data_IF_929009274568
#
_entry.id   IF_929009274568
#
_cell.length_a   1.000
_cell.length_b   1.000
_cell.length_c   1.000
_cell.angle_alpha   90.00
_cell.angle_beta   90.00
_cell.angle_gamma   90.00
#
_symmetry.space_group_name_H-M   'P 1'
#
loop_
_entity.id
_entity.type
_entity.pdbx_description
1 polymer ?
#
# COMPACT_ATOMS: atom_id res chain seq x y z
N UNK A 1 -7.31 12.35 -25.42
CA UNK A 1 -5.45 12.29 -25.99
C UNK A 1 -5.19 11.92 -24.70
N UNK A 2 -4.49 11.60 -24.06
CA UNK A 2 -3.46 12.01 -22.94
C UNK A 2 -2.19 12.33 -23.07
N UNK A 3 -2.05 13.63 -22.96
CA UNK A 3 -0.64 13.55 -23.07
C UNK A 3 0.40 12.97 -22.03
N UNK A 4 1.06 12.42 -22.36
CA UNK A 4 1.84 11.55 -22.04
C UNK A 4 3.19 12.15 -21.66
N UNK A 5 3.51 13.00 -20.11
CA UNK A 5 4.62 14.14 -19.99
C UNK A 5 6.04 13.08 -19.76
N UNK A 6 6.54 12.88 -21.08
CA UNK A 6 7.44 12.02 -20.21
C UNK A 6 9.32 12.52 -20.27
N UNK A 7 9.40 12.94 -19.26
CA UNK A 7 10.75 13.46 -18.81
C UNK A 7 11.42 12.17 -17.76
N UNK A 8 12.33 11.89 -18.14
CA UNK A 8 13.31 10.85 -17.52
C UNK A 8 12.89 9.04 -16.77
N UNK A 9 12.46 8.56 -17.33
CA UNK A 9 11.79 7.17 -17.57
C UNK A 9 10.85 7.01 -16.68
N UNK A 10 10.07 8.32 -15.59
CA UNK A 10 9.39 8.50 -15.02
C UNK A 10 8.13 8.22 -16.11
N UNK A 11 7.12 7.86 -15.45
CA UNK A 11 5.34 7.76 -16.42
C UNK A 11 4.48 8.55 -15.24
N UNK A 12 4.35 9.74 -15.42
CA UNK A 12 3.52 10.16 -14.99
C UNK A 12 1.73 10.05 -15.38
N UNK A 13 0.55 9.58 -14.76
CA UNK A 13 -0.49 9.72 -15.30
C UNK A 13 -1.17 10.57 -14.03
N UNK A 14 -2.70 11.20 -14.88
CA UNK A 14 -3.54 11.72 -14.18
C UNK A 14 -4.35 10.63 -14.49
N UNK A 15 -5.60 10.94 -13.19
CA UNK A 15 -6.99 9.46 -13.45
C UNK A 15 -8.14 10.28 -13.05
N UNK A 16 -9.29 10.35 -13.57
CA UNK A 16 -9.89 10.71 -13.69
C UNK A 16 -11.09 10.02 -12.18
N UNK A 17 -11.73 10.76 -11.61
CA UNK A 17 -12.88 10.85 -10.10
C UNK A 17 -13.63 9.97 -11.21
N UNK A 18 -14.20 9.06 -10.00
CA UNK A 18 -15.41 8.14 -10.55
C UNK A 18 -16.42 8.46 -9.51
N UNK A 19 -17.69 8.20 -10.09
CA UNK A 19 -18.74 8.35 -9.33
C UNK A 19 -18.89 7.82 -8.24
N UNK A 20 -19.37 7.56 -7.08
CA UNK A 20 -19.51 7.06 -5.76
C UNK A 20 -20.39 5.95 -5.85
N UNK A 21 -21.32 6.09 -6.39
CA UNK A 21 -22.65 4.82 -6.62
C UNK A 21 -22.13 3.76 -7.42
N UNK A 22 -20.68 3.36 -8.11
CA UNK A 22 -20.71 2.18 -8.56
C UNK A 22 -19.39 1.97 -8.24
N UNK A 23 -18.71 2.48 -7.08
CA UNK A 23 -17.34 2.23 -6.80
C UNK A 23 -17.26 0.73 -6.18
N UNK A 24 -18.09 0.18 -5.35
CA UNK A 24 -17.81 -1.64 -4.87
C UNK A 24 -17.76 -1.82 -6.30
N UNK A 25 -18.84 -1.99 -7.34
CA UNK A 25 -19.31 -3.06 -8.27
C UNK A 25 -17.95 -2.82 -8.87
N UNK A 26 -17.19 -1.54 -9.51
CA UNK A 26 -15.82 -1.39 -10.26
C UNK A 26 -14.54 -2.46 -9.30
N UNK A 27 -14.92 -2.20 -7.65
CA UNK A 27 -13.69 -2.63 -6.83
C UNK A 27 -13.84 -4.25 -7.25
N UNK A 28 -15.23 -4.75 -7.19
CA UNK A 28 -15.32 -6.26 -7.55
C UNK A 28 -14.73 -6.46 -8.84
N UNK A 29 -15.31 -5.75 -9.86
CA UNK A 29 -14.71 -6.32 -11.46
C UNK A 29 -13.40 -6.14 -11.41
N UNK A 30 -12.43 -5.36 -10.61
CA UNK A 30 -11.29 -5.09 -10.55
C UNK A 30 -10.59 -6.20 -9.65
N UNK A 31 -10.90 -6.53 -9.03
CA UNK A 31 -10.41 -8.02 -7.90
C UNK A 31 -10.46 -9.18 -8.56
N UNK A 32 -11.49 -9.29 -9.48
CA UNK A 32 -11.67 -10.64 -10.49
C UNK A 32 -10.57 -10.30 -11.20
N UNK A 33 -10.48 -9.37 -11.92
CA UNK A 33 -9.39 -9.30 -13.46
C UNK A 33 -7.81 -9.61 -12.90
N UNK A 34 -7.83 -8.60 -11.54
CA UNK A 34 -6.42 -8.79 -10.89
C UNK A 34 -6.56 -10.61 -10.42
N UNK A 35 -7.19 -11.12 -10.27
CA UNK A 35 -7.38 -12.57 -9.99
C UNK A 35 -7.21 -13.31 -11.24
N UNK A 36 -7.77 -13.23 -12.33
CA UNK A 36 -7.45 -13.77 -14.10
C UNK A 36 -6.26 -13.31 -14.31
N UNK A 37 -5.28 -12.34 -13.99
CA UNK A 37 -3.90 -11.99 -13.97
C UNK A 37 -3.22 -12.25 -13.37
N UNK A 38 -3.27 -13.16 -12.44
CA UNK A 38 -2.77 -13.54 -10.97
C UNK A 38 -1.69 -12.54 -10.73
N UNK A 39 -2.54 -11.43 -10.66
CA UNK A 39 -1.81 -10.37 -9.81
C UNK A 39 -2.18 -10.22 -8.67
N UNK A 40 -1.18 -10.19 -7.56
CA UNK A 40 -1.66 -9.94 -5.75
C UNK A 40 -1.52 -8.51 -5.90
N UNK A 41 -2.41 -7.62 -5.87
CA UNK A 41 -2.70 -6.07 -5.77
C UNK A 41 -2.66 -5.78 -4.09
N UNK A 42 -1.90 -5.31 -3.54
CA UNK A 42 -2.26 -5.08 -2.41
C UNK A 42 -2.43 -3.02 -2.12
N UNK A 43 -3.36 -2.70 -1.29
CA UNK A 43 -3.65 -1.13 -1.06
C UNK A 43 -2.52 -1.09 0.01
N UNK A 44 -1.80 -0.36 0.34
CA UNK A 44 -1.23 -0.12 1.17
C UNK A 44 -1.09 2.08 1.91
N UNK A 45 -1.96 2.01 2.76
CA UNK A 45 -2.44 3.32 3.68
C UNK A 45 -1.30 3.44 4.72
N UNK A 46 -1.26 4.85 4.98
CA UNK A 46 -0.69 5.55 5.86
C UNK A 46 -0.79 6.54 6.16
N UNK A 47 -0.40 7.18 7.36
CA UNK A 47 -0.06 8.92 7.81
C UNK A 47 1.18 8.91 6.78
N UNK A 48 1.28 10.68 6.82
CA UNK A 48 2.50 11.01 5.99
C UNK A 48 3.77 10.89 7.37
N UNK A 49 4.84 10.34 6.05
CA UNK A 49 6.27 9.92 7.28
C UNK A 49 6.15 8.77 8.11
N UNK A 50 5.47 8.54 8.05
CA UNK A 50 5.20 6.72 8.82
C UNK A 50 6.74 5.84 7.96
N UNK A 51 7.24 6.13 6.67
CA UNK A 51 8.16 5.50 6.02
C UNK A 51 7.54 4.29 5.30
N UNK A 52 6.40 5.04 4.10
CA UNK A 52 5.78 4.09 3.02
C UNK A 52 7.13 3.56 1.69
N UNK A 53 7.54 4.55 1.60
CA UNK A 53 9.10 4.47 0.90
C UNK A 53 10.14 3.81 1.65
N UNK A 54 10.18 3.95 2.38
CA UNK A 54 11.64 3.11 3.13
C UNK A 54 11.17 1.61 3.32
N UNK A 55 9.81 1.31 3.77
CA UNK A 55 9.64 -0.46 4.02
C UNK A 55 9.27 -0.59 2.50
N UNK A 56 8.46 -0.48 1.17
CA UNK A 56 8.46 -0.63 0.08
C UNK A 56 9.72 -1.05 -0.35
N UNK A 57 10.96 -0.08 -0.57
CA UNK A 57 12.25 -0.54 -0.79
C UNK A 57 13.35 -1.63 0.32
N UNK A 58 13.01 -2.01 1.30
CA UNK A 58 13.21 -2.95 1.83
C UNK A 58 12.35 -4.18 1.71
N UNK A 59 11.33 -4.17 1.76
CA UNK A 59 10.46 -5.06 1.04
C UNK A 59 10.86 -5.59 -0.66
N UNK A 60 11.39 -4.90 -1.15
CA UNK A 60 11.87 -5.24 -2.64
C UNK A 60 12.70 -5.79 -2.57
N UNK A 61 14.10 -5.99 -1.63
CA UNK A 61 14.78 -6.73 -1.27
C UNK A 61 14.86 -7.88 -0.59
N UNK A 62 13.91 -7.99 -0.26
CA UNK A 62 13.44 -9.36 1.01
C UNK A 62 12.28 -10.07 -0.42
N UNK A 63 12.00 -9.84 -1.22
CA UNK A 63 11.06 -10.34 -2.39
C UNK A 63 12.20 -10.96 -3.05
N UNK A 64 13.21 -10.18 -3.63
CA UNK A 64 14.10 -10.85 -4.43
C UNK A 64 13.86 -12.22 -5.53
N UNK A 65 13.91 -12.18 -6.54
CA UNK A 65 14.21 -13.81 -7.14
C UNK A 65 12.99 -14.56 -6.14
N UNK A 66 11.75 -14.23 -5.28
CA UNK A 66 10.80 -15.04 -5.33
C UNK A 66 9.34 -14.52 -5.77
N UNK A 67 9.32 -12.64 -5.49
CA UNK A 67 8.32 -12.24 -6.55
C UNK A 67 8.40 -11.30 -7.07
N UNK A 68 7.93 -10.81 -8.50
CA UNK A 68 8.15 -9.69 -9.02
C UNK A 68 6.78 -8.80 -8.83
N UNK A 69 7.75 -7.38 -8.30
CA UNK A 69 6.88 -6.36 -7.30
C UNK A 69 7.11 -5.13 -7.85
N UNK A 70 5.68 -4.79 -8.57
CA UNK A 70 5.55 -3.35 -8.88
C UNK A 70 5.01 -2.40 -7.95
N UNK A 71 5.32 -1.20 -8.18
CA UNK A 71 4.18 -0.02 -7.16
C UNK A 71 4.08 0.83 -8.14
N UNK A 72 2.41 0.87 -7.83
CA UNK A 72 1.60 2.43 -7.81
C UNK A 72 1.70 3.30 -7.18
N UNK A 73 2.27 4.58 -6.78
CA UNK A 73 2.20 5.55 -5.88
C UNK A 73 1.26 6.68 -6.24
N UNK A 74 0.56 6.92 -5.37
CA UNK A 74 -0.37 7.92 -5.74
C UNK A 74 0.06 9.33 -4.82
N UNK A 75 0.11 10.87 -5.33
CA UNK A 75 0.10 11.25 -4.80
C UNK A 75 -0.39 13.03 -5.36
N UNK A 76 -0.56 13.73 -4.32
CA UNK A 76 -1.08 14.88 -4.84
C UNK A 76 -0.85 15.92 -6.09
N UNK A 77 0.88 15.46 -5.86
CA UNK A 77 1.51 16.61 -7.00
C UNK A 77 3.02 16.20 -6.90
N UNK A 78 3.64 14.96 -6.27
CA UNK A 78 5.21 14.95 -6.02
C UNK A 78 5.68 13.50 -6.74
N UNK A 79 6.49 14.07 -6.88
CA UNK A 79 7.30 12.16 -8.25
C UNK A 79 8.11 12.03 -7.75
N UNK A 80 8.57 12.11 -6.29
CA UNK A 80 10.09 11.90 -5.65
C UNK A 80 10.45 10.48 -5.17
N UNK A 81 8.97 9.84 -4.78
CA UNK A 81 9.22 8.36 -4.07
C UNK A 81 9.06 7.46 -5.53
N UNK A 82 8.39 7.70 -6.52
CA UNK A 82 8.55 6.58 -7.59
C UNK A 82 10.14 6.83 -8.38
N UNK A 83 10.42 8.52 -8.07
CA UNK A 83 12.04 8.17 -8.91
C UNK A 83 13.12 7.21 -7.99
N UNK A 84 12.58 7.46 -6.61
CA UNK A 84 13.73 6.16 -5.54
C UNK A 84 13.18 5.14 -5.93
N UNK A 85 12.04 4.68 -6.30
CA UNK A 85 11.65 3.08 -6.55
C UNK A 85 12.48 2.85 -7.80
N UNK A 86 12.49 3.59 -9.07
CA UNK A 86 12.98 3.12 -10.59
C UNK A 86 14.59 3.55 -10.13
N UNK A 87 14.97 3.99 -9.20
CA UNK A 87 16.63 3.87 -8.85
C UNK A 87 17.09 2.63 -8.73
N UNK A 88 16.00 2.45 -7.64
CA UNK A 88 16.39 0.95 -6.80
C UNK A 88 15.90 -0.58 -7.80
N UNK A 89 15.34 -0.12 -9.08
CA UNK A 89 15.12 -0.76 -10.12
C UNK A 89 13.59 -1.80 -9.92
N UNK A 90 13.14 -1.16 -9.10
CA UNK A 90 11.60 -1.22 -8.70
C UNK A 90 10.90 -0.86 -10.12
N UNK A 91 9.67 -1.67 -11.09
CA UNK A 91 9.04 -0.79 -11.54
C UNK A 91 8.19 -0.18 -10.80
N UNK A 92 7.81 0.98 -11.40
CA UNK A 92 7.20 2.17 -10.63
C UNK A 92 5.83 3.31 -11.65
N UNK A 93 5.27 3.51 -11.09
CA UNK A 93 4.26 4.52 -12.30
C UNK A 93 4.07 5.19 -10.92
N UNK A 94 3.75 6.92 -11.06
CA UNK A 94 3.11 7.66 -10.14
C UNK A 94 1.69 8.09 -10.90
N UNK A 95 1.09 8.32 -9.87
CA UNK A 95 -0.60 8.35 -9.93
C UNK A 95 -1.03 9.58 -9.57
N UNK A 96 -1.31 10.62 -10.65
CA UNK A 96 -1.52 11.86 -9.80
C UNK A 96 -3.34 11.87 -9.71
N UNK A 97 -3.43 12.14 -8.48
CA UNK A 97 -5.32 12.53 -8.14
C UNK A 97 -5.89 13.50 -8.28
N UNK A 98 -4.97 14.55 -8.84
CA UNK A 98 -5.85 15.73 -9.31
C UNK A 98 -6.31 16.31 -8.06
N UNK A 99 -5.69 15.81 -6.54
CA UNK A 99 -6.03 16.95 -5.30
C UNK A 99 -6.85 16.09 -4.76
N UNK A 100 -7.60 14.55 -5.22
CA UNK A 100 -7.86 13.86 -4.23
C UNK A 100 -7.04 13.49 -3.14
N UNK A 101 -7.90 13.13 -2.14
CA UNK A 101 -7.05 12.65 -0.77
C UNK A 101 -7.11 10.80 -0.81
N UNK A 102 -7.26 10.30 -1.79
CA UNK A 102 -7.66 8.86 -2.17
C UNK A 102 -7.94 8.26 -2.99
N UNK A 103 -7.48 6.95 -3.59
CA UNK A 103 -7.64 6.49 -4.50
C UNK A 103 -9.27 5.46 -4.63
N UNK A 104 -9.82 5.57 -5.55
CA UNK A 104 -11.47 4.59 -5.73
C UNK A 104 -10.54 3.29 -6.74
N UNK A 105 -11.60 2.78 -7.16
CA UNK A 105 -11.26 1.50 -7.83
C UNK A 105 -11.43 1.78 -9.23
N UNK A 106 -12.15 2.68 -10.01
CA UNK A 106 -11.53 3.10 -11.29
C UNK A 106 -10.23 3.84 -11.36
N UNK A 107 -10.36 5.02 -10.54
CA UNK A 107 -8.70 5.19 -10.47
C UNK A 107 -7.23 4.17 -9.85
N UNK A 108 -7.63 3.29 -9.36
CA UNK A 108 -7.07 2.08 -9.37
C UNK A 108 -6.83 1.42 -10.66
N UNK A 109 -7.96 1.18 -11.53
CA UNK A 109 -7.83 0.29 -12.75
C UNK A 109 -7.06 0.62 -13.56
N UNK A 110 -7.45 2.31 -13.49
CA UNK A 110 -6.63 3.26 -15.07
C UNK A 110 -5.13 2.98 -14.69
N UNK A 111 -4.48 3.38 -13.42
CA UNK A 111 -3.33 3.41 -12.64
C UNK A 111 -3.03 1.95 -13.38
N UNK A 112 -3.37 0.53 -13.13
CA UNK A 112 -3.14 -0.57 -13.65
C UNK A 112 -3.17 -0.45 -15.15
N UNK A 113 -3.93 -0.36 -15.93
CA UNK A 113 -3.76 -0.06 -17.43
C UNK A 113 -2.99 0.31 -18.23
N UNK A 114 -2.40 1.60 -17.36
CA UNK A 114 -1.14 2.33 -18.04
C UNK A 114 0.09 1.51 -17.25
N UNK A 115 0.23 1.02 -16.28
CA UNK A 115 1.18 0.43 -15.40
C UNK A 115 1.66 -0.70 -16.55
N UNK A 116 0.50 -1.41 -16.32
CA UNK A 116 0.77 -3.32 -16.86
C UNK A 116 0.84 -3.87 -15.96
N UNK A 117 0.24 -5.20 -16.08
CA UNK A 117 0.36 -5.94 -14.48
C UNK A 117 1.71 -7.52 -15.25
N UNK A 118 1.29 -7.43 -16.21
CA UNK A 118 2.51 -8.90 -17.17
C UNK A 118 3.69 -9.09 -16.76
N UNK A 119 3.64 -10.01 -15.77
CA UNK A 119 5.06 -10.75 -15.55
C UNK A 119 5.46 -10.05 -14.19
N UNK A 120 4.31 -9.36 -13.33
CA UNK A 120 3.85 -9.07 -12.27
C UNK A 120 3.30 -9.91 -11.04
N UNK A 121 4.11 -10.60 -10.05
CA UNK A 121 3.15 -11.22 -8.85
C UNK A 121 2.56 -10.45 -7.96
N UNK A 122 2.97 -9.55 -8.10
CA UNK A 122 2.56 -8.29 -6.69
C UNK A 122 2.77 -7.01 -7.40
N UNK A 123 1.61 -6.32 -6.98
CA UNK A 123 1.50 -4.93 -6.92
C UNK A 123 1.27 -4.09 -5.62
N UNK A 124 2.10 -2.91 -5.32
CA UNK A 124 1.56 -2.64 -4.46
C UNK A 124 0.84 -0.91 -4.78
N UNK A 125 0.03 -0.60 -4.50
CA UNK A 125 -0.64 0.23 -4.52
C UNK A 125 -0.32 1.46 -3.65
N UNK A 126 0.56 2.22 -3.28
CA UNK A 126 0.72 3.05 -2.29
C UNK A 126 -0.26 3.70 -2.42
N UNK A 127 -1.26 4.13 -1.14
CA UNK A 127 -2.23 4.89 -1.45
C UNK A 127 -1.94 6.69 -0.78
N UNK A 128 -2.69 7.37 -0.93
CA UNK A 128 -2.24 8.87 -0.45
C UNK A 128 -2.32 9.27 0.63
N UNK A 129 -1.39 9.35 1.78
CA UNK A 129 -0.74 9.65 2.97
C UNK A 129 -1.73 10.42 4.33
N UNK A 130 -3.09 9.29 3.88
CA UNK A 130 -3.93 9.79 4.75
C UNK A 130 -4.87 9.08 5.89
N UNK A 131 -5.44 8.99 6.88
CA UNK A 131 -5.96 7.70 7.31
C UNK A 131 -7.59 7.70 7.60
N UNK A 132 -8.16 8.50 6.96
CA UNK A 132 -9.49 8.55 6.62
C UNK A 132 -10.06 7.88 5.51
N UNK A 133 -10.08 9.13 4.31
CA UNK A 133 -10.58 9.19 3.15
C UNK A 133 -10.21 7.53 2.16
N UNK A 134 -8.65 7.23 2.64
CA UNK A 134 -8.51 5.93 2.01
C UNK A 134 -9.18 4.77 2.18
N UNK A 135 -9.55 4.44 3.77
CA UNK A 135 -10.52 3.88 3.83
C UNK A 135 -12.21 3.48 3.64
N UNK A 136 -12.63 4.48 3.11
CA UNK A 136 -14.05 4.94 3.25
C UNK A 136 -13.89 4.06 1.48
N UNK A 137 -13.18 3.96 0.86
CA UNK A 137 -12.74 3.48 -0.76
C UNK A 137 -12.44 2.41 -0.90
N UNK A 138 -12.89 1.09 -1.61
CA UNK A 138 -12.39 0.21 -2.15
C UNK A 138 -11.85 -0.07 -3.29
N UNK A 139 -10.64 0.07 -3.20
CA UNK A 139 -9.59 0.36 -4.48
C UNK A 139 -9.62 -1.16 -5.46
N UNK A 140 -10.24 -1.83 -5.05
CA UNK A 140 -10.16 -3.34 -5.76
C UNK A 140 -8.99 -4.17 -5.53
N UNK A 141 -8.54 -3.82 -4.50
CA UNK A 141 -7.01 -4.52 -3.66
C UNK A 141 -7.55 -6.21 -3.37
N UNK A 142 -6.80 -6.92 -3.30
CA UNK A 142 -6.71 -8.34 -2.75
C UNK A 142 -7.09 -7.85 -1.27
N UNK A 143 -5.77 -7.21 -0.76
CA UNK A 143 -5.66 -7.27 0.89
C UNK A 143 -5.47 -5.64 0.94
N UNK A 144 -6.18 -4.90 2.19
CA UNK A 144 -5.35 -4.06 2.60
C UNK A 144 -4.52 -3.79 3.65
N UNK A 145 -3.29 -3.29 3.84
CA UNK A 145 -2.35 -2.74 4.92
C UNK A 145 -1.96 -1.61 5.48
N UNK A 146 -1.95 -1.07 6.80
CA UNK A 146 -1.53 0.03 6.77
C UNK A 146 -0.32 0.19 7.52
N UNK A 147 0.53 0.99 7.39
CA UNK A 147 1.73 1.77 8.09
C UNK A 147 1.25 2.51 9.02
N UNK A 148 1.61 2.01 10.02
CA UNK A 148 2.13 2.71 12.14
C UNK A 148 3.73 3.11 12.12
N UNK A 149 3.95 4.03 12.08
CA UNK A 149 5.45 4.32 12.64
C UNK A 149 4.97 4.72 14.49
N UNK A 150 6.46 3.98 15.13
CA UNK A 150 6.37 3.91 16.87
C UNK A 150 5.81 5.72 16.85
N UNK A 151 6.45 6.70 16.06
CA UNK A 151 6.78 8.23 16.64
C UNK A 151 5.15 8.54 16.82
N UNK A 152 4.21 7.91 16.00
CA UNK A 152 2.67 8.31 15.96
C UNK A 152 1.92 7.82 16.94
N UNK A 153 2.45 7.16 17.95
CA UNK A 153 1.73 6.70 18.66
C UNK A 153 1.02 5.54 18.68
N UNK A 154 0.94 4.56 20.06
CA UNK A 154 -0.14 3.43 19.77
C UNK A 154 -1.56 3.89 20.64
N UNK A 155 -1.68 4.70 20.08
CA UNK A 155 -3.77 4.92 20.70
C UNK A 155 -3.91 5.51 18.74
N UNK A 156 -3.55 5.54 17.84
CA UNK A 156 -4.32 5.40 16.59
C UNK A 156 -5.12 4.38 15.97
N UNK A 157 -5.41 3.37 16.46
CA UNK A 157 -6.58 2.76 16.27
C UNK A 157 -7.38 3.10 16.84
N UNK A 158 -7.69 3.48 17.92
CA UNK A 158 -9.03 4.34 18.42
C UNK A 158 -9.12 6.09 17.80
N UNK A 159 -8.07 6.63 17.22
CA UNK A 159 -8.32 7.57 16.83
C UNK A 159 -9.02 7.28 15.28
N UNK A 160 -8.77 6.47 14.48
CA UNK A 160 -9.18 6.45 13.31
C UNK A 160 -9.44 4.87 12.89
N UNK A 161 -10.65 4.42 13.75
CA UNK A 161 -11.02 3.25 13.74
C UNK A 161 -11.22 2.74 12.36
N UNK A 162 -12.13 2.94 11.47
CA UNK A 162 -12.47 2.71 10.01
C UNK A 162 -11.02 2.06 9.28
N UNK A 163 -9.54 3.18 9.45
CA UNK A 163 -8.70 2.64 8.92
C UNK A 163 -8.46 1.01 9.53
N UNK A 164 -8.02 0.49 10.64
CA UNK A 164 -7.82 -0.70 10.94
C UNK A 164 -8.63 -1.91 10.96
N UNK A 165 -10.28 -1.66 10.89
CA UNK A 165 -11.41 -2.37 10.45
C UNK A 165 -11.31 -2.59 8.94
N UNK A 166 -10.82 -2.13 8.50
CA UNK A 166 -10.72 -2.29 6.87
C UNK A 166 -9.31 -3.18 6.51
N UNK A 167 -8.61 -3.16 7.63
CA UNK A 167 -7.06 -3.79 7.34
C UNK A 167 -6.69 -5.30 7.53
N UNK A 168 -5.78 -6.11 6.86
CA UNK A 168 -5.96 -7.03 6.75
C UNK A 168 -4.29 -7.44 7.59
N UNK A 169 -3.53 -6.38 7.45
CA UNK A 169 -2.74 -6.06 8.00
C UNK A 169 -2.22 -4.40 8.78
N UNK A 170 -1.62 -4.68 10.33
CA UNK A 170 -0.93 -3.64 10.34
C UNK A 170 0.37 -3.59 10.38
N UNK A 171 1.46 -3.19 10.02
CA UNK A 171 2.49 -2.66 9.71
C UNK A 171 3.15 -1.85 11.00
N UNK A 172 3.80 -2.23 11.71
CA UNK A 172 4.50 -1.23 12.97
C UNK A 172 5.89 -1.04 12.94
N UNK A 173 6.20 0.43 12.15
CA UNK A 173 7.56 0.41 11.53
C UNK A 173 8.44 1.62 13.00
N UNK A 174 9.68 1.72 12.02
CA UNK A 174 10.39 2.41 13.23
C UNK A 174 10.76 1.83 14.50
N UNK A 175 10.31 0.43 14.89
CA UNK A 175 10.40 -0.01 16.09
C UNK A 175 12.39 -0.03 16.59
N UNK A 176 13.22 0.80 16.22
CA UNK A 176 14.34 0.94 16.22
C UNK A 176 14.73 2.08 17.09
N UNK A 177 13.22 3.06 17.22
CA UNK A 177 13.00 4.20 18.01
C UNK A 177 12.16 4.02 19.03
N UNK A 178 11.69 3.11 19.94
CA UNK A 178 10.51 2.43 20.42
C UNK A 178 10.99 3.04 21.80
N UNK A 179 12.54 2.87 21.99
CA UNK A 179 12.72 3.19 23.66
C UNK A 179 12.71 5.03 23.97
N UNK A 180 12.40 5.49 23.13
CA UNK A 180 13.00 6.98 23.36
C UNK A 180 10.97 7.44 23.02
N UNK A 181 10.40 6.77 22.86
CA UNK A 181 8.68 7.28 22.50
C UNK A 181 7.98 6.43 23.91
N UNK A 182 6.95 7.22 24.24
CA UNK A 182 5.69 6.31 25.17
C UNK A 182 5.22 5.51 24.21
N UNK A 183 5.62 4.23 24.04
CA UNK A 183 4.60 3.60 23.00
C UNK A 183 4.64 2.25 23.99
N UNK A 184 3.35 1.72 23.95
CA UNK A 184 3.03 0.27 24.71
C UNK A 184 2.40 -0.52 23.68
N UNK A 185 3.72 -1.48 23.14
CA UNK A 185 3.03 -2.54 21.92
C UNK A 185 1.43 -3.56 22.61
N UNK A 186 1.50 -3.69 23.52
CA UNK A 186 0.72 -4.77 23.79
C UNK A 186 -0.85 -3.74 24.14
N UNK A 187 -0.69 -2.80 24.20
CA UNK A 187 -2.07 -1.27 24.01
C UNK A 187 -2.31 -1.13 22.77
N UNK A 188 -1.45 -1.11 21.67
CA UNK A 188 -1.64 -1.13 20.75
C UNK A 188 -2.19 -2.31 19.79
N UNK A 189 -1.35 -3.59 19.73
CA UNK A 189 -2.41 -4.47 19.99
C UNK A 189 -3.84 -5.49 20.04
N UNK A 190 -3.83 -4.56 21.66
CA UNK A 190 -5.09 -4.64 21.69
C UNK A 190 -6.15 -3.58 21.25
N UNK A 191 -6.01 -2.15 21.04
CA UNK A 191 -6.54 -1.56 20.39
C UNK A 191 -6.87 -1.91 19.26
N UNK A 192 -5.62 -2.20 17.79
CA UNK A 192 -6.05 -2.97 16.66
C UNK A 192 -7.08 -4.28 16.88
N UNK A 193 -7.03 -4.73 17.40
CA UNK A 193 -7.93 -5.85 17.56
C UNK A 193 -9.35 -5.72 18.39
N UNK A 194 -9.16 -4.99 18.70
CA UNK A 194 -10.47 -4.22 19.42
C UNK A 194 -11.61 -3.94 17.68
N UNK A 195 -10.63 -3.18 16.97
CA UNK A 195 -10.99 -2.60 15.46
C UNK A 195 -11.39 -3.99 14.38
N UNK A 196 -10.20 -4.85 14.12
CA UNK A 196 -10.33 -6.03 13.65
C UNK A 196 -9.83 -7.19 14.13
N UNK A 197 -10.52 -7.88 15.15
CA UNK A 197 -9.87 -9.34 15.42
C UNK A 197 -9.12 -10.10 14.56
N UNK A 198 -9.20 -10.30 13.63
CA UNK A 198 -8.46 -10.85 12.42
C UNK A 198 -7.15 -10.01 11.96
N UNK A 199 -6.74 -8.95 12.50
CA UNK A 199 -6.04 -8.25 12.14
C UNK A 199 -4.33 -8.51 12.33
N UNK A 200 -3.39 -8.77 11.29
CA UNK A 200 -2.37 -9.68 11.18
C UNK A 200 -1.79 -7.97 11.96
N UNK A 201 -0.61 -8.09 12.92
CA UNK A 201 0.57 -6.99 13.02
C UNK A 201 1.59 -7.45 12.95
N UNK A 202 2.60 -7.02 12.48
CA UNK A 202 4.07 -7.19 12.22
C UNK A 202 4.79 -6.20 12.40
N UNK A 203 5.46 -6.28 13.50
CA UNK A 203 6.66 -5.11 13.77
C UNK A 203 8.20 -4.96 13.29
N UNK A 204 8.26 -3.80 12.44
CA UNK A 204 9.15 -3.73 11.65
C UNK A 204 10.51 -3.05 11.61
N UNK A 205 11.64 -2.29 11.72
CA UNK A 205 12.33 -1.14 11.18
C UNK A 205 12.87 -1.54 9.44
N UNK A 206 12.17 -0.79 8.69
CA UNK A 206 13.09 -0.66 7.46
C UNK A 206 13.98 0.27 7.55
N UNK A 207 14.64 0.57 8.21
CA UNK A 207 16.03 0.90 8.52
C UNK A 207 17.00 -0.32 8.89
N UNK A 208 16.64 -0.91 9.82
CA UNK A 208 17.47 -1.63 10.02
C UNK A 208 17.59 -3.39 9.65
N UNK A 209 15.90 -3.15 8.94
CA UNK A 209 15.96 -5.02 8.66
C UNK A 209 15.03 -5.51 9.57
N UNK A 210 15.10 -5.20 10.72
CA UNK A 210 14.31 -5.85 11.30
C UNK A 210 13.06 -6.16 11.30
N UNK A 211 12.55 -7.51 11.30
CA UNK A 211 11.25 -7.85 10.76
C UNK A 211 10.75 -7.75 9.76
N UNK A 212 11.57 -7.29 8.84
CA UNK A 212 11.38 -7.54 7.41
C UNK A 212 11.38 -8.79 6.49
N UNK A 213 12.12 -9.82 7.41
CA UNK A 213 11.66 -10.87 6.22
C UNK A 213 10.61 -11.70 7.12
N UNK A 214 9.41 -11.20 8.12
CA UNK A 214 8.46 -11.70 8.29
C UNK A 214 7.42 -10.82 7.40
N UNK A 215 7.96 -9.60 7.62
CA UNK A 215 6.97 -8.94 6.38
C UNK A 215 6.77 -9.66 4.99
N UNK A 216 8.37 -9.78 4.41
CA UNK A 216 8.58 -10.21 3.18
C UNK A 216 7.80 -12.22 2.88
N UNK A 217 7.54 -12.97 4.46
CA UNK A 217 6.90 -14.47 4.10
C UNK A 217 5.22 -13.63 4.09
N UNK A 218 5.08 -12.98 4.86
CA UNK A 218 3.28 -12.49 5.00
C UNK A 218 2.98 -12.25 3.10
N UNK A 219 3.83 -11.19 2.92
CA UNK A 219 3.41 -10.68 0.58
C UNK A 219 3.53 -12.86 0.57
N UNK A 220 4.58 -13.05 0.00
CA UNK A 220 5.17 -14.29 -0.31
C UNK A 220 4.09 -15.04 -0.32
N UNK A 221 3.18 -15.64 0.78
CA UNK A 221 2.53 -16.59 1.66
C UNK A 221 0.87 -15.95 0.85
N UNK A 222 0.79 -14.48 0.90
CA UNK A 222 -0.33 -14.34 0.59
C UNK A 222 -0.46 -14.00 -0.66
N UNK A 223 0.24 -13.64 -1.68
CA UNK A 223 0.41 -13.64 -3.56
C UNK A 223 0.25 -15.02 -3.92
N UNK A 224 1.14 -15.76 -3.29
CA UNK A 224 1.16 -17.44 -3.99
C UNK A 224 -0.52 -18.12 -3.63
N UNK A 225 -1.08 -17.67 -2.90
CA UNK A 225 -2.34 -18.18 -2.33
C UNK A 225 -3.37 -17.51 -3.17
N UNK A 226 -2.90 -16.04 -3.35
CA UNK A 226 -4.23 -15.47 -4.27
C UNK A 226 -4.06 -15.77 -5.79
N UNK A 227 -2.85 -16.05 -6.63
CA UNK A 227 -2.19 -16.09 -7.53
C UNK A 227 -2.59 -18.22 -7.73
N UNK A 228 -2.93 -18.89 -6.99
CA UNK A 228 -2.88 -20.75 -7.35
C UNK A 228 -4.15 -20.83 -6.38
N UNK A 229 -5.56 -19.85 -5.92
CA UNK A 229 -6.78 -20.21 -5.74
C UNK A 229 -7.77 -19.80 -7.18
#
# INVERSE_FOLDING_TARGET
MSDAITKDRIRVIEVKKSIFEDNDKDAIKLRKQMKEEKTFLLNLMSSPGSGKTTTLLALAKELKGQLNMGVMEADIDSIVDAKIMEDAGIPSIQIHTGGMCHLDADMTRQGLSEFGTKDMDLVVLENVGNLVCPAEFDTGAAKNATILSVPEGDDKPLKYPLMYEKCDLLIVNKIDVMDYFDFDKQQLIKNARMRNPNIEIIFISAKTGEGMGQLGKWMIENARRWINS
#
